data_IF_672407084263
#
_entry.id   IF_672407084263
#
_cell.length_a   1.000
_cell.length_b   1.000
_cell.length_c   1.000
_cell.angle_alpha   90.00
_cell.angle_beta   90.00
_cell.angle_gamma   90.00
#
_symmetry.space_group_name_H-M   'P 1'
#
loop_
_entity.id
_entity.type
_entity.pdbx_description
1 polymer ?
#
# COMPACT_ATOMS: atom_id res chain seq x y z
N UNK A 1 5.93 -11.38 -42.10
CA UNK A 1 7.06 -11.78 -41.34
C UNK A 1 6.95 -11.64 -40.11
N UNK A 2 6.98 -9.66 -39.95
CA UNK A 2 7.16 -9.10 -39.04
C UNK A 2 5.79 -9.28 -38.17
N UNK A 3 5.29 -9.36 -38.36
CA UNK A 3 3.81 -9.67 -37.19
C UNK A 3 4.35 -10.63 -36.46
N UNK A 4 4.48 -11.82 -37.31
CA UNK A 4 4.41 -13.33 -36.75
C UNK A 4 5.59 -13.16 -35.50
N UNK A 5 6.42 -13.08 -35.94
CA UNK A 5 8.26 -12.46 -35.27
C UNK A 5 7.44 -11.57 -34.00
N UNK A 6 6.40 -10.68 -33.86
CA UNK A 6 6.29 -9.77 -33.27
C UNK A 6 5.39 -10.66 -32.11
N UNK A 7 4.61 -11.11 -32.75
CA UNK A 7 3.68 -12.10 -31.61
C UNK A 7 4.21 -13.17 -30.96
N UNK A 8 4.83 -14.13 -31.76
CA UNK A 8 5.98 -15.05 -30.69
C UNK A 8 6.10 -14.38 -29.70
N UNK A 9 7.12 -13.04 -29.83
CA UNK A 9 7.99 -12.53 -28.44
C UNK A 9 6.85 -12.44 -27.73
N UNK A 10 5.93 -11.75 -28.31
CA UNK A 10 4.64 -11.42 -27.04
C UNK A 10 4.26 -12.55 -26.12
N UNK A 11 3.77 -13.45 -26.97
CA UNK A 11 4.06 -15.29 -26.20
C UNK A 11 4.83 -15.65 -25.13
N UNK A 12 6.12 -15.20 -25.77
CA UNK A 12 7.39 -15.70 -25.04
C UNK A 12 7.43 -14.82 -23.65
N UNK A 13 7.13 -13.19 -23.56
CA UNK A 13 7.00 -12.57 -23.00
C UNK A 13 6.08 -12.71 -21.68
N UNK A 14 4.86 -12.55 -22.25
CA UNK A 14 3.83 -12.96 -21.12
C UNK A 14 3.79 -14.53 -20.31
N UNK A 15 4.56 -15.49 -20.74
CA UNK A 15 5.10 -16.79 -20.20
C UNK A 15 5.92 -16.47 -19.08
N UNK A 16 6.99 -15.89 -19.75
CA UNK A 16 8.60 -15.29 -18.74
C UNK A 16 7.71 -14.43 -17.21
N UNK A 17 6.41 -13.41 -17.97
CA UNK A 17 6.13 -13.13 -16.68
C UNK A 17 5.37 -13.87 -15.85
N UNK A 18 4.54 -14.63 -16.10
CA UNK A 18 4.03 -15.27 -15.05
C UNK A 18 5.45 -15.85 -14.52
N UNK A 19 6.35 -16.96 -14.87
CA UNK A 19 7.62 -17.22 -14.12
C UNK A 19 7.77 -16.23 -13.06
N UNK A 20 7.87 -14.62 -13.44
CA UNK A 20 8.34 -13.73 -12.52
C UNK A 20 7.70 -13.21 -11.39
N UNK A 21 6.27 -13.75 -11.36
CA UNK A 21 5.09 -13.17 -10.60
C UNK A 21 5.24 -14.65 -9.71
N UNK A 22 5.42 -15.71 -9.90
CA UNK A 22 5.96 -16.25 -8.97
C UNK A 22 7.11 -16.20 -8.24
N UNK A 23 8.19 -15.99 -9.07
CA UNK A 23 9.52 -15.65 -8.15
C UNK A 23 9.54 -14.20 -7.00
N UNK A 24 8.16 -13.34 -7.20
CA UNK A 24 8.30 -12.19 -6.60
C UNK A 24 7.80 -12.70 -4.92
N UNK A 25 6.57 -13.64 -5.26
CA UNK A 25 6.01 -14.45 -4.09
C UNK A 25 7.15 -15.75 -3.09
N UNK A 26 7.72 -16.22 -3.40
CA UNK A 26 8.74 -16.70 -3.15
C UNK A 26 10.04 -16.06 -2.70
N UNK A 27 10.51 -15.19 -3.19
CA UNK A 27 11.26 -14.30 -2.42
C UNK A 27 10.67 -13.47 -0.81
N UNK A 28 9.07 -13.36 -0.58
CA UNK A 28 8.66 -13.40 0.18
C UNK A 28 8.13 -13.90 1.78
N UNK A 29 8.34 -13.39 2.68
CA UNK A 29 8.10 -14.37 3.99
C UNK A 29 6.30 -14.62 4.00
N UNK A 30 5.58 -13.80 3.16
CA UNK A 30 4.29 -13.24 3.32
C UNK A 30 3.59 -13.15 2.00
N UNK A 31 1.83 -14.04 1.73
CA UNK A 31 1.72 -13.99 0.63
C UNK A 31 1.22 -12.46 0.07
N UNK A 32 1.56 -12.08 -1.23
CA UNK A 32 1.11 -10.84 -1.88
C UNK A 32 -0.26 -11.10 -1.98
N UNK A 33 -0.98 -9.67 -1.81
CA UNK A 33 -2.43 -10.10 -1.92
C UNK A 33 -2.58 -9.31 -3.54
N UNK A 34 -3.78 -10.05 -4.33
CA UNK A 34 -3.83 -9.97 -5.91
C UNK A 34 -3.02 -10.23 -6.71
N UNK A 35 -2.27 -10.91 -6.72
CA UNK A 35 -1.23 -12.30 -7.04
C UNK A 35 -2.28 -13.07 -7.84
N UNK A 36 -3.35 -14.03 -7.56
CA UNK A 36 -4.30 -14.43 -8.48
C UNK A 36 -4.78 -13.71 -9.43
N UNK A 37 -5.09 -12.32 -9.29
CA UNK A 37 -5.80 -11.50 -10.14
C UNK A 37 -4.49 -10.91 -11.15
N UNK A 38 -3.58 -10.76 -10.77
CA UNK A 38 -2.43 -10.24 -12.07
C UNK A 38 -2.11 -12.00 -13.01
N UNK A 39 -1.99 -13.13 -11.97
CA UNK A 39 -2.23 -14.03 -12.97
C UNK A 39 -2.81 -14.20 -13.86
N UNK A 40 -4.31 -13.85 -13.52
CA UNK A 40 -5.15 -14.16 -14.44
C UNK A 40 -5.13 -13.27 -15.40
N UNK A 41 -5.10 -12.07 -15.36
CA UNK A 41 -4.99 -11.00 -16.31
C UNK A 41 -3.87 -11.84 -17.09
N UNK A 42 -2.90 -11.73 -16.56
CA UNK A 42 -1.70 -12.38 -18.03
C UNK A 42 -2.05 -13.71 -18.49
N UNK A 43 -2.83 -14.44 -17.83
CA UNK A 43 -3.33 -15.93 -18.82
C UNK A 43 -4.08 -15.78 -19.39
N UNK A 44 -5.20 -14.62 -19.07
CA UNK A 44 -6.14 -14.09 -20.60
C UNK A 44 -5.30 -13.32 -21.40
N UNK A 45 -4.48 -12.64 -21.36
CA UNK A 45 -3.42 -11.96 -22.62
C UNK A 45 -3.30 -13.01 -23.30
N UNK A 46 -2.05 -14.24 -22.56
CA UNK A 46 -1.60 -14.95 -23.20
C UNK A 46 -2.53 -15.97 -24.27
N UNK A 47 -3.75 -16.51 -23.79
CA UNK A 47 -4.77 -17.00 -24.53
C UNK A 47 -5.51 -16.13 -25.66
N UNK A 48 -5.11 -14.88 -25.29
CA UNK A 48 -5.80 -13.97 -26.48
C UNK A 48 -4.03 -13.98 -27.40
N UNK A 49 -3.47 -13.78 -27.51
CA UNK A 49 -2.53 -14.16 -28.26
C UNK A 49 -2.29 -15.24 -28.77
N UNK A 50 -2.30 -16.71 -28.36
CA UNK A 50 -2.21 -17.82 -28.79
C UNK A 50 -3.42 -17.81 -29.29
N UNK A 51 -4.61 -17.21 -29.42
CA UNK A 51 -5.72 -17.20 -30.24
C UNK A 51 -5.75 -16.36 -31.57
N UNK A 52 -4.74 -15.70 -31.33
CA UNK A 52 -4.70 -14.60 -32.67
C UNK A 52 -3.22 -16.06 -33.28
N UNK A 53 -2.01 -15.94 -33.18
CA UNK A 53 -1.47 -17.02 -33.48
C UNK A 53 -2.22 -18.11 -34.50
N UNK A 54 -3.53 -18.72 -33.69
CA UNK A 54 -4.25 -20.26 -34.30
C UNK A 54 -4.77 -19.43 -35.41
N UNK A 55 -4.98 -18.25 -35.82
CA UNK A 55 -5.67 -17.39 -36.94
C UNK A 55 -7.09 -17.43 -36.67
N UNK A 56 -7.46 -17.64 -35.06
CA UNK A 56 -8.73 -17.68 -35.09
C UNK A 56 -9.74 -16.05 -34.89
N UNK A 57 -8.63 -15.14 -34.68
CA UNK A 57 -9.01 -13.91 -34.38
C UNK A 57 -7.80 -13.25 -35.67
N UNK A 58 -8.42 -12.44 -36.44
CA UNK A 58 -7.73 -11.34 -37.44
C UNK A 58 -7.54 -9.63 -36.37
N UNK A 59 -6.22 -9.54 -36.70
CA UNK A 59 -5.99 -8.18 -35.93
C UNK A 59 -5.64 -7.66 -36.71
N UNK A 60 -5.07 -6.01 -37.05
CA UNK A 60 -4.42 -4.54 -37.20
C UNK A 60 -2.98 -5.06 -36.87
N UNK A 61 -1.71 -4.55 -37.06
CA UNK A 61 -0.56 -4.78 -36.65
C UNK A 61 -0.35 -3.68 -35.06
N UNK A 62 -1.17 -2.74 -35.69
CA UNK A 62 -0.94 -1.64 -34.49
C UNK A 62 -1.85 -2.45 -32.74
N UNK A 63 -2.52 -3.23 -33.00
CA UNK A 63 -3.34 -3.67 -32.03
C UNK A 63 -2.10 -4.50 -31.38
N UNK A 64 -1.35 -5.60 -32.31
CA UNK A 64 -0.32 -6.12 -31.39
C UNK A 64 1.12 -5.10 -30.91
N UNK A 65 0.99 -4.32 -31.01
CA UNK A 65 1.92 -3.25 -30.42
C UNK A 65 1.20 -2.70 -29.27
N UNK A 66 -0.14 -2.44 -29.35
CA UNK A 66 -0.82 -1.86 -28.16
C UNK A 66 -1.59 -2.93 -27.16
N UNK A 67 -0.47 -4.31 -26.97
CA UNK A 67 -1.41 -5.00 -25.97
C UNK A 67 -1.24 -5.10 -24.62
N UNK A 68 -1.92 -5.44 -23.90
CA UNK A 68 -2.16 -5.17 -22.22
C UNK A 68 -1.31 -5.88 -21.84
N UNK A 69 -0.04 -6.13 -22.03
CA UNK A 69 0.82 -6.70 -22.24
C UNK A 69 2.28 -5.83 -21.51
N UNK A 70 1.78 -4.41 -22.34
CA UNK A 70 3.23 -3.35 -21.68
C UNK A 70 2.31 -2.67 -20.23
N UNK A 71 1.24 -2.78 -20.30
CA UNK A 71 1.05 -2.44 -18.44
C UNK A 71 1.24 -3.66 -17.62
N UNK A 72 0.93 -4.83 -18.13
CA UNK A 72 1.05 -6.04 -16.92
C UNK A 72 2.40 -6.36 -16.84
N UNK A 73 2.93 -5.92 -17.84
CA UNK A 73 5.30 -6.16 -17.32
C UNK A 73 5.48 -4.97 -16.91
N UNK A 74 4.99 -3.61 -16.53
CA UNK A 74 5.20 -2.38 -15.71
C UNK A 74 4.92 -2.71 -14.77
N UNK A 75 3.27 -3.59 -14.02
CA UNK A 75 3.75 -4.10 -12.73
C UNK A 75 4.72 -4.92 -12.31
N UNK A 76 4.93 -6.41 -12.99
CA UNK A 76 5.86 -6.98 -12.71
C UNK A 76 6.86 -6.33 -12.66
N UNK A 77 7.29 -5.32 -13.33
CA UNK A 77 8.83 -4.73 -13.03
C UNK A 77 9.07 -3.74 -11.87
N UNK A 78 7.96 -2.91 -11.83
CA UNK A 78 7.72 -2.28 -10.58
C UNK A 78 8.00 -2.98 -9.22
N UNK A 79 6.93 -4.56 -9.19
CA UNK A 79 6.82 -5.25 -7.97
C UNK A 79 8.45 -5.66 -7.45
N UNK A 80 9.20 -5.84 -8.37
CA UNK A 80 10.45 -6.55 -8.46
C UNK A 80 11.50 -5.83 -7.84
N UNK A 81 11.65 -4.31 -8.05
CA UNK A 81 12.14 -3.60 -7.82
C UNK A 81 11.95 -2.93 -6.64
N UNK A 82 11.09 -3.33 -5.42
CA UNK A 82 10.64 -3.26 -4.63
C UNK A 82 10.54 -3.95 -3.12
N UNK A 83 10.93 -3.49 -2.02
CA UNK A 83 10.71 -4.32 -0.91
C UNK A 83 9.32 -4.69 -0.32
N UNK A 84 9.22 -5.86 0.42
CA UNK A 84 8.17 -5.81 1.16
C UNK A 84 6.71 -5.90 0.53
N UNK A 85 6.66 -6.14 -1.06
CA UNK A 85 5.32 -5.97 -1.20
C UNK A 85 3.96 -6.87 -0.57
N UNK A 86 3.23 -6.23 -0.31
CA UNK A 86 2.02 -6.69 0.41
C UNK A 86 0.60 -6.81 -0.77
N UNK A 87 0.81 -6.10 -1.54
CA UNK A 87 -0.50 -6.09 -2.78
C UNK A 87 -0.14 -5.75 -4.05
N UNK A 88 -0.59 -6.49 -5.09
CA UNK A 88 -0.64 -5.93 -6.67
C UNK A 88 -2.16 -5.63 -7.11
N UNK A 89 -2.09 -4.95 -7.87
CA UNK A 89 -3.58 -4.88 -8.48
C UNK A 89 -4.57 -4.17 -7.16
N UNK A 90 -4.33 -3.85 -6.08
CA UNK A 90 -5.02 -3.86 -4.92
C UNK A 90 -6.06 -1.71 -4.96
N UNK A 91 -7.81 -2.56 -4.49
CA UNK A 91 -8.38 -1.67 -5.07
C UNK A 91 -8.36 -0.53 -3.32
N UNK A 92 -8.42 0.54 -3.41
CA UNK A 92 -8.57 1.18 -2.36
C UNK A 92 -10.02 2.35 -2.80
N UNK A 93 -11.03 1.91 -1.42
CA UNK A 93 -11.92 3.13 -1.28
C UNK A 93 -11.39 4.18 -0.80
N UNK A 94 -12.39 5.66 -1.18
CA UNK A 94 -11.77 6.81 -0.62
C UNK A 94 -13.13 7.80 -0.91
N UNK A 95 -13.47 9.00 -0.67
CA UNK A 95 -14.58 10.04 0.02
C UNK A 95 -13.87 11.37 -1.15
N UNK A 96 -14.69 11.16 -2.21
CA UNK A 96 -14.06 12.50 -3.36
C UNK A 96 -14.16 13.58 -2.48
N UNK A 97 -13.80 14.58 -3.18
CA UNK A 97 -14.17 16.40 -2.92
C UNK A 97 -15.85 16.47 -2.96
N UNK A 98 -16.15 16.06 -3.39
CA UNK A 98 -17.56 16.00 -3.46
C UNK A 98 -18.54 15.40 -2.36
N UNK A 99 -17.68 13.58 -1.60
CA UNK A 99 -18.50 13.25 -0.46
C UNK A 99 -19.04 12.26 -1.00
N UNK A 100 -18.81 11.96 -2.23
CA UNK A 100 -18.78 10.68 -3.13
C UNK A 100 -17.78 9.46 -2.81
N UNK A 101 -18.30 7.97 -2.79
CA UNK A 101 -17.38 7.22 -2.70
C UNK A 101 -16.71 6.74 -3.72
N UNK A 102 -15.26 6.61 -4.08
CA UNK A 102 -14.74 6.75 -5.26
C UNK A 102 -13.66 5.21 -4.86
N UNK A 103 -13.59 4.50 -6.02
CA UNK A 103 -12.32 3.70 -6.05
C UNK A 103 -11.12 3.93 -6.55
N UNK A 104 -10.10 3.48 -6.30
CA UNK A 104 -8.30 3.66 -6.83
C UNK A 104 -7.69 2.45 -6.71
N UNK A 105 -7.61 1.80 -8.10
CA UNK A 105 -6.47 1.21 -8.31
C UNK A 105 -5.13 1.13 -8.01
N UNK A 106 -4.52 0.93 -7.31
CA UNK A 106 -3.07 0.62 -6.99
C UNK A 106 -2.14 -0.34 -7.59
N UNK A 107 -1.27 -0.06 -8.22
CA UNK A 107 -0.69 -1.07 -8.80
C UNK A 107 0.12 -2.16 -8.00
N UNK A 108 0.88 -1.25 -7.35
CA UNK A 108 2.06 -2.13 -6.58
C UNK A 108 1.79 -1.64 -5.22
N UNK A 109 1.52 -2.19 -4.10
CA UNK A 109 1.52 -1.28 -2.49
C UNK A 109 2.75 -2.11 -1.94
N UNK A 110 4.01 -1.48 -1.41
CA UNK A 110 5.23 -2.09 -1.05
C UNK A 110 5.60 -1.46 0.19
N UNK A 111 6.76 -2.08 0.62
CA UNK A 111 7.36 -1.42 1.73
C UNK A 111 6.23 -1.49 3.06
N UNK A 112 5.55 -2.31 3.34
CA UNK A 112 4.97 -2.90 3.93
C UNK A 112 3.72 -2.06 4.14
N UNK A 113 3.45 -1.13 3.15
CA UNK A 113 1.74 -0.41 2.73
C UNK A 113 2.22 0.98 2.17
N UNK A 114 3.27 1.65 3.04
CA UNK A 114 3.88 2.93 2.56
C UNK A 114 4.36 3.23 1.72
N UNK A 115 4.60 2.59 0.57
CA UNK A 115 4.46 2.96 -0.93
C UNK A 115 3.64 2.32 -1.82
N UNK A 116 3.19 3.40 -2.87
CA UNK A 116 1.71 3.19 -3.80
C UNK A 116 2.33 3.47 -5.00
N UNK A 117 2.31 1.96 -5.67
CA UNK A 117 2.97 2.64 -7.14
C UNK A 117 1.76 2.34 -8.34
N UNK A 118 1.74 3.46 -9.25
CA UNK A 118 1.17 3.49 -10.70
C UNK A 118 2.15 3.48 -11.51
N UNK A 119 1.87 2.11 -12.10
CA UNK A 119 2.33 1.90 -13.52
C UNK A 119 2.12 1.89 -14.77
N UNK A 120 3.39 2.74 -15.28
CA UNK A 120 2.32 3.63 -16.38
C UNK A 120 3.32 3.25 -17.91
N UNK A 121 2.32 2.27 -18.56
CA UNK A 121 3.03 1.63 -20.15
C UNK A 121 2.39 2.52 -21.07
N UNK A 122 1.97 3.32 -20.93
CA UNK A 122 1.74 4.45 -22.10
C UNK A 122 2.77 5.45 -22.52
N UNK A 123 2.42 5.43 -23.97
CA UNK A 123 3.57 6.43 -24.73
C UNK A 123 3.67 7.77 -24.21
N UNK A 124 5.20 8.74 -23.66
CA UNK A 124 4.78 9.99 -22.88
C UNK A 124 4.53 11.00 -23.64
N UNK A 125 4.46 10.69 -25.33
CA UNK A 125 3.73 12.00 -26.20
C UNK A 125 2.06 11.41 -26.28
N UNK A 126 1.18 10.93 -25.89
CA UNK A 126 -0.05 10.67 -25.90
C UNK A 126 -0.33 10.88 -24.50
N UNK A 127 0.39 11.01 -23.36
CA UNK A 127 0.44 11.53 -21.92
C UNK A 127 0.55 13.00 -22.17
N UNK A 128 1.27 13.26 -22.69
CA UNK A 128 1.43 14.76 -22.90
C UNK A 128 -0.20 15.44 -23.45
N UNK A 129 0.16 14.77 -25.15
CA UNK A 129 -1.23 14.95 -25.70
C UNK A 129 -2.41 15.55 -24.23
N UNK A 130 -2.54 14.09 -23.79
CA UNK A 130 -3.88 14.79 -22.88
C UNK A 130 -4.12 15.50 -21.90
N UNK A 131 -2.64 15.90 -21.58
CA UNK A 131 -2.24 16.63 -20.52
C UNK A 131 -3.06 18.00 -20.83
N UNK A 132 -2.26 18.35 -22.61
CA UNK A 132 -2.73 19.42 -22.80
C UNK A 132 -4.25 19.66 -23.45
N UNK A 133 -4.95 18.47 -22.71
CA UNK A 133 -6.46 19.33 -23.69
C UNK A 133 -6.76 18.41 -25.02
N UNK A 134 -5.78 17.40 -25.14
CA UNK A 134 -6.35 17.08 -26.81
C UNK A 134 -6.08 15.55 -26.75
N UNK A 135 -6.62 15.47 -26.13
CA UNK A 135 -7.13 13.73 -25.33
C UNK A 135 -8.50 13.88 -25.71
N UNK A 136 -9.08 12.34 -25.62
CA UNK A 136 -10.56 11.99 -26.60
C UNK A 136 -11.32 12.51 -25.17
N UNK A 137 -12.74 12.30 -25.40
CA UNK A 137 -13.13 12.46 -24.36
C UNK A 137 -13.62 11.66 -22.94
N UNK A 138 -13.88 11.90 -21.75
CA UNK A 138 -13.21 10.55 -21.01
C UNK A 138 -11.68 10.86 -20.60
N UNK A 139 -10.93 11.00 -21.14
CA UNK A 139 -9.32 10.26 -21.11
C UNK A 139 -9.16 11.66 -19.86
N UNK A 140 -8.94 10.67 -18.34
CA UNK A 140 -8.24 11.37 -17.55
C UNK A 140 -6.46 11.77 -17.58
N UNK A 141 -6.12 12.95 -17.72
CA UNK A 141 -4.54 13.06 -17.67
C UNK A 141 -3.77 12.30 -15.87
N UNK A 142 -2.73 12.30 -16.26
CA UNK A 142 -1.70 11.69 -14.96
C UNK A 142 -1.55 12.74 -13.86
N UNK A 143 -1.88 14.08 -14.17
CA UNK A 143 -2.16 14.75 -13.08
C UNK A 143 -3.13 14.62 -12.68
N UNK A 144 -4.01 14.56 -13.30
CA UNK A 144 -6.05 14.24 -12.45
C UNK A 144 -5.74 12.60 -11.88
N UNK A 145 -5.03 11.69 -12.28
CA UNK A 145 -4.44 10.61 -11.77
C UNK A 145 -3.95 10.89 -10.36
N UNK A 146 -2.82 11.50 -10.80
CA UNK A 146 -2.28 12.40 -9.53
C UNK A 146 -2.43 12.99 -7.47
N UNK A 147 -3.55 13.42 -8.22
CA UNK A 147 -4.89 14.14 -7.48
C UNK A 147 -5.17 13.46 -6.79
N UNK A 148 -5.83 12.00 -7.49
CA UNK A 148 -6.68 11.12 -6.84
C UNK A 148 -5.89 10.50 -6.18
N UNK A 149 -4.58 10.04 -6.46
CA UNK A 149 -3.61 9.41 -5.55
C UNK A 149 -3.62 9.40 -4.00
N UNK A 150 -2.94 11.26 -4.61
CA UNK A 150 -2.81 11.79 -3.36
C UNK A 150 -4.13 11.99 -1.88
N UNK A 151 -5.12 11.97 -3.02
CA UNK A 151 -6.70 12.11 -1.67
C UNK A 151 -6.85 10.71 -1.25
N UNK A 152 -6.71 9.71 -2.18
CA UNK A 152 -7.00 8.14 -1.27
C UNK A 152 -5.72 8.02 -0.92
N UNK A 153 -4.71 8.45 -0.54
CA UNK A 153 -3.62 8.21 0.41
C UNK A 153 -3.74 9.01 2.13
N UNK A 154 -4.35 10.40 1.51
CA UNK A 154 -5.13 10.80 3.10
C UNK A 154 -5.72 9.74 3.93
N UNK A 155 -6.64 8.87 2.82
CA UNK A 155 -7.79 8.38 4.02
C UNK A 155 -7.32 7.15 4.48
N UNK A 156 -6.13 6.79 3.48
CA UNK A 156 -5.58 5.56 4.26
C UNK A 156 -4.35 5.20 4.85
N UNK A 157 -4.39 5.87 5.99
CA UNK A 157 -2.64 6.07 6.63
C UNK A 157 -2.20 5.23 7.15
N UNK A 158 -1.01 4.25 6.79
CA UNK A 158 -0.23 3.43 7.51
C UNK A 158 0.04 3.76 8.25
N UNK A 159 0.04 3.26 9.88
CA UNK A 159 1.07 3.72 10.83
C UNK A 159 0.99 5.02 10.91
N UNK A 160 -0.22 5.94 11.41
CA UNK A 160 -0.22 7.41 10.94
C UNK A 160 0.56 7.87 9.88
N UNK A 161 1.24 7.25 8.99
CA UNK A 161 2.17 7.78 7.98
C UNK A 161 0.89 7.85 6.50
N UNK A 162 0.93 8.87 5.66
CA UNK A 162 0.22 8.87 4.18
C UNK A 162 1.45 8.14 3.78
N UNK A 163 0.65 7.15 2.52
CA UNK A 163 1.63 6.04 1.55
C UNK A 163 2.48 6.95 0.61
N UNK A 164 3.48 7.15 0.48
CA UNK A 164 4.35 7.12 -0.60
C UNK A 164 4.39 7.31 -2.41
N UNK A 165 3.84 8.01 -2.84
CA UNK A 165 3.58 7.96 -3.86
C UNK A 165 4.49 7.87 -5.08
N UNK A 166 4.71 7.23 -5.97
CA UNK A 166 5.68 6.83 -7.32
C UNK A 166 5.11 6.81 -8.31
N UNK A 167 5.09 7.41 -9.48
CA UNK A 167 4.25 7.26 -10.89
C UNK A 167 5.79 6.68 -11.87
N UNK A 168 5.65 5.29 -12.17
CA UNK A 168 6.22 4.82 -12.81
C UNK A 168 6.03 4.58 -14.38
N UNK A 169 6.85 5.45 -14.85
CA UNK A 169 6.86 4.99 -16.21
C UNK A 169 7.42 4.66 -16.94
N UNK A 170 7.35 3.66 -17.74
CA UNK A 170 7.95 2.86 -18.93
C UNK A 170 8.55 2.86 -20.38
N UNK A 171 7.41 3.58 -20.81
CA UNK A 171 7.62 4.35 -22.10
C UNK A 171 7.72 5.97 -21.90
N UNK A 172 8.94 6.52 -21.25
CA UNK A 172 8.78 7.60 -21.06
C UNK A 172 8.11 8.91 -20.34
N UNK A 173 8.43 9.74 -20.06
CA UNK A 173 7.26 11.01 -19.71
C UNK A 173 8.37 12.39 -19.51
N UNK A 174 7.14 13.56 -20.08
CA UNK A 174 7.77 14.38 -21.06
C UNK A 174 8.06 15.62 -19.43
N UNK A 175 9.68 16.01 -19.53
CA UNK A 175 10.09 16.96 -18.37
C UNK A 175 9.02 18.20 -17.33
N UNK A 176 8.18 18.74 -18.18
CA UNK A 176 7.04 19.31 -18.15
C UNK A 176 5.74 18.50 -16.84
N UNK A 177 5.66 17.59 -17.64
CA UNK A 177 5.14 16.02 -16.42
C UNK A 177 5.58 15.99 -15.37
N UNK A 178 6.76 15.56 -15.62
CA UNK A 178 8.27 14.66 -14.44
C UNK A 178 8.25 15.71 -13.78
N UNK A 179 8.37 16.96 -13.78
CA UNK A 179 8.59 18.33 -12.95
C UNK A 179 6.95 18.44 -12.27
N UNK A 180 6.00 18.88 -12.62
CA UNK A 180 4.76 18.67 -12.20
C UNK A 180 4.31 17.39 -10.92
N UNK A 181 4.70 16.47 -11.43
CA UNK A 181 3.98 15.83 -10.23
C UNK A 181 5.14 15.71 -8.95
N UNK A 182 6.16 15.91 -9.31
CA UNK A 182 7.35 15.93 -8.32
C UNK A 182 7.04 17.36 -7.44
N UNK A 183 6.40 18.06 -7.93
CA UNK A 183 5.49 19.60 -7.25
C UNK A 183 4.87 19.16 -6.37
N UNK A 184 3.95 18.04 -6.78
CA UNK A 184 2.56 17.74 -5.85
C UNK A 184 3.34 16.83 -4.64
N UNK A 185 5.10 16.60 -5.17
CA UNK A 185 5.15 15.86 -3.56
C UNK A 185 5.45 14.16 -4.34
N UNK A 186 5.16 13.62 -5.56
CA UNK A 186 5.05 12.41 -6.19
C UNK A 186 6.08 11.79 -6.60
N UNK A 187 7.13 10.75 -6.27
CA UNK A 187 8.15 10.24 -6.89
C UNK A 187 7.49 9.86 -7.97
N UNK A 188 8.98 10.32 -9.39
CA UNK A 188 8.62 9.51 -10.85
C UNK A 188 10.03 9.32 -11.08
N UNK A 189 9.46 7.61 -11.39
CA UNK A 189 10.34 6.85 -12.07
C UNK A 189 10.13 6.56 -13.43
N UNK A 190 11.40 6.23 -14.10
CA UNK A 190 11.54 6.65 -15.86
C UNK A 190 12.23 7.31 -16.30
N UNK A 191 12.42 7.39 -17.77
CA UNK A 191 13.24 7.88 -18.84
C UNK A 191 12.20 9.59 -18.53
N UNK A 192 12.78 10.39 -18.30
CA UNK A 192 12.64 11.72 -18.83
C UNK A 192 12.74 12.01 -20.06
N UNK A 193 11.72 12.71 -21.28
CA UNK A 193 12.14 13.16 -22.24
C UNK A 193 11.75 14.64 -22.17
N UNK A 194 12.48 15.12 -23.49
CA UNK A 194 12.61 16.40 -23.71
C UNK A 194 11.31 16.94 -24.49
N UNK A 195 10.98 18.28 -24.11
CA UNK A 195 9.74 18.96 -25.35
C UNK A 195 10.40 20.25 -25.72
N UNK A 196 9.70 20.07 -26.98
CA UNK A 196 10.51 21.33 -27.82
C UNK A 196 8.96 21.91 -28.18
N UNK A 197 9.32 23.11 -28.05
CA UNK A 197 8.25 24.24 -28.78
C UNK A 197 8.06 24.58 -30.27
N UNK A 198 7.17 24.57 -30.87
CA UNK A 198 6.94 24.12 -32.32
C UNK A 198 5.73 25.65 -32.46
N UNK A 199 6.68 26.83 -33.10
CA UNK A 199 6.25 28.06 -33.78
C UNK A 199 5.72 27.49 -35.16
N UNK A 200 4.08 27.95 -34.78
CA UNK A 200 3.47 27.38 -36.17
C UNK A 200 4.29 27.58 -37.38
N UNK A 201 4.36 26.84 -37.70
CA UNK A 201 3.65 27.07 -39.66
C UNK A 201 2.58 25.61 -39.99
N UNK A 202 1.74 25.92 -40.84
CA UNK A 202 0.71 24.76 -41.22
C UNK A 202 2.08 23.41 -41.74
N UNK A 203 1.39 22.11 -40.67
CA UNK A 203 1.70 21.05 -41.07
C UNK A 203 0.69 20.72 -42.06
N UNK A 204 0.71 20.56 -43.57
CA UNK A 204 0.01 19.67 -44.21
C UNK A 204 -0.26 18.22 -43.64
N UNK A 205 -1.07 17.51 -43.66
CA UNK A 205 -1.47 16.43 -43.19
C UNK A 205 -0.78 15.41 -43.94
N UNK A 206 0.28 14.87 -43.39
CA UNK A 206 1.19 14.10 -43.55
C UNK A 206 0.95 12.67 -43.10
N UNK A 207 -0.49 11.97 -43.41
CA UNK A 207 -0.50 10.61 -42.29
C UNK A 207 0.41 10.33 -41.35
N UNK A 208 -0.48 9.95 -40.44
CA UNK A 208 -0.86 9.34 -39.15
C UNK A 208 -1.44 8.25 -38.19
N UNK A 209 -1.67 7.58 -39.22
CA UNK A 209 -2.75 6.33 -38.57
C UNK A 209 -2.40 5.38 -37.61
N UNK A 210 -2.34 6.54 -36.62
CA UNK A 210 -1.64 5.90 -35.10
C UNK A 210 -3.18 6.18 -34.56
N UNK A 211 -4.52 5.62 -34.77
CA UNK A 211 -5.55 5.23 -34.10
C UNK A 211 -5.40 3.91 -33.02
N UNK A 212 -4.60 4.64 -32.41
CA UNK A 212 -4.37 2.75 -30.94
C UNK A 212 -5.95 3.59 -29.94
N UNK A 213 -6.73 2.50 -30.37
CA UNK A 213 -8.40 2.47 -29.67
C UNK A 213 -7.92 2.24 -28.36
N UNK A 214 -8.14 3.96 -27.94
CA UNK A 214 -8.40 3.23 -26.07
C UNK A 214 -9.27 2.32 -25.29
N UNK A 215 -8.59 1.38 -24.83
CA UNK A 215 -9.11 0.19 -24.34
C UNK A 215 -9.05 0.37 -22.60
N UNK A 216 -10.28 1.33 -22.69
CA UNK A 216 -10.45 1.26 -20.88
C UNK A 216 -10.37 -0.12 -20.47
N UNK A 217 -9.58 -0.39 -19.32
CA UNK A 217 -9.71 -0.77 -18.45
C UNK A 217 -9.95 -0.86 -17.04
N UNK A 218 -11.06 -0.03 -17.17
CA UNK A 218 -11.63 0.13 -15.43
C UNK A 218 -13.05 -0.03 -15.44
N UNK A 219 -13.62 -1.10 -16.01
CA UNK A 219 -15.08 -1.42 -15.54
C UNK A 219 -14.95 -1.98 -14.18
N UNK A 220 -15.93 -0.85 -13.73
CA UNK A 220 -16.42 -1.08 -12.09
C UNK A 220 -17.92 -2.18 -12.68
N UNK A 221 -17.60 -3.28 -11.88
CA UNK A 221 -18.60 -4.37 -12.05
C UNK A 221 -20.02 -4.05 -10.83
N UNK A 222 -20.36 -2.69 -10.82
CA UNK A 222 -22.08 -2.30 -10.33
C UNK A 222 -23.27 -3.21 -10.71
N UNK A 223 -24.17 -3.28 -10.25
CA UNK A 223 -25.60 -3.82 -9.89
C UNK A 223 -26.73 -3.42 -11.09
N UNK A 224 -27.43 -4.24 -11.80
CA UNK A 224 -28.72 -3.96 -12.76
C UNK A 224 -29.48 -3.03 -11.41
N UNK A 225 -30.07 -2.29 -12.18
CA UNK A 225 -31.60 -1.39 -12.08
C UNK A 225 -32.09 -0.73 -13.11
N UNK A 226 -33.43 -1.35 -13.50
CA UNK A 226 -34.19 -0.82 -14.90
C UNK A 226 -34.13 0.93 -14.45
N UNK A 227 -34.71 1.52 -15.74
CA UNK A 227 -35.57 2.42 -15.43
C UNK A 227 -35.29 3.26 -17.02
N UNK A 228 -36.33 3.03 -17.92
CA UNK A 228 -36.68 3.94 -18.90
C UNK A 228 -36.11 4.75 -19.91
N UNK A 229 -36.05 4.85 -21.19
CA UNK A 229 -35.80 5.89 -22.22
C UNK A 229 -36.56 7.42 -21.99
N UNK A 230 -36.07 8.08 -22.81
CA UNK A 230 -36.29 9.72 -23.10
C UNK A 230 -34.74 9.92 -24.44
N UNK A 231 -35.58 10.01 -25.32
CA UNK A 231 -35.00 10.52 -26.82
C UNK A 231 -35.26 12.07 -26.01
N UNK A 232 -33.82 12.68 -26.49
CA UNK A 232 -33.62 14.35 -26.77
C UNK A 232 -32.48 14.63 -27.55
N UNK A 233 -33.36 15.54 -28.20
CA UNK A 233 -32.96 15.92 -29.75
C UNK A 233 -31.55 16.69 -29.58
N UNK A 234 -30.68 16.54 -31.42
CA UNK A 234 -29.57 17.46 -31.39
C UNK A 234 -29.61 18.47 -32.23
N UNK A 235 -29.02 19.45 -30.96
CA UNK A 235 -29.16 20.62 -31.23
C UNK A 235 -27.50 21.20 -32.02
N UNK A 236 -27.38 21.56 -33.74
CA UNK A 236 -26.25 21.94 -33.70
C UNK A 236 -25.89 23.10 -33.93
N UNK A 237 -24.69 23.55 -32.78
CA UNK A 237 -24.49 24.71 -32.86
C UNK A 237 -23.20 24.80 -33.52
N UNK A 238 -23.20 25.36 -34.76
CA UNK A 238 -21.91 26.15 -35.33
C UNK A 238 -20.95 27.20 -34.36
N UNK A 239 -19.73 26.91 -33.69
CA UNK A 239 -19.35 28.03 -33.50
C UNK A 239 -17.94 28.47 -34.01
N UNK A 240 -17.74 29.51 -34.44
CA UNK A 240 -16.80 30.35 -35.01
C UNK A 240 -15.05 30.12 -34.71
N UNK A 241 -14.24 30.03 -35.41
CA UNK A 241 -12.85 30.29 -35.53
C UNK A 241 -12.47 31.46 -34.37
N UNK A 242 -11.72 31.32 -33.63
CA UNK A 242 -10.75 32.22 -32.87
C UNK A 242 -9.80 31.76 -32.59
N UNK A 243 -8.52 31.98 -33.53
CA UNK A 243 -7.54 32.18 -34.28
C UNK A 243 -6.54 32.71 -33.16
N UNK A 244 -6.17 31.81 -31.75
CA UNK A 244 -4.94 33.14 -31.24
C UNK A 244 -4.15 31.46 -30.92
N UNK A 245 -2.92 32.05 -32.16
CA UNK A 245 -1.89 31.51 -32.05
C UNK A 245 -1.18 30.28 -30.62
N UNK A 246 -1.87 29.63 -30.56
CA UNK A 246 -1.55 28.29 -29.58
C UNK A 246 -0.30 27.62 -29.83
N UNK A 247 0.96 27.75 -29.24
CA UNK A 247 2.27 28.01 -29.01
C UNK A 247 2.43 25.83 -28.27
N UNK A 248 2.14 25.30 -29.98
CA UNK A 248 2.14 23.69 -29.24
C UNK A 248 3.74 23.15 -28.98
N UNK A 249 3.36 21.97 -28.10
CA UNK A 249 4.77 21.54 -27.83
C UNK A 249 4.48 20.11 -27.89
N UNK A 250 5.63 19.33 -28.46
CA UNK A 250 5.87 18.35 -29.07
C UNK A 250 6.72 17.82 -28.14
N UNK A 251 6.52 16.25 -27.47
CA UNK A 251 7.40 15.28 -26.98
C UNK A 251 8.42 14.89 -28.28
N UNK A 252 9.84 15.30 -27.57
CA UNK A 252 11.15 14.54 -28.47
C UNK A 252 11.69 13.48 -27.59
N UNK A 253 11.26 11.96 -28.14
CA UNK A 253 11.32 10.84 -27.71
C UNK A 253 13.02 10.33 -27.86
N UNK A 254 13.59 11.26 -28.91
CA UNK A 254 14.85 10.69 -29.15
C UNK A 254 15.75 11.23 -27.68
N UNK A 255 15.38 12.58 -27.33
CA UNK A 255 16.24 13.24 -26.19
C UNK A 255 15.80 12.92 -25.03
N UNK A 256 16.67 11.81 -24.29
CA UNK A 256 16.22 11.45 -22.64
C UNK A 256 16.97 12.89 -22.12
N UNK A 257 16.23 13.40 -21.19
CA UNK A 257 16.88 13.98 -20.23
C UNK A 257 17.30 13.97 -19.02
N UNK A 258 16.86 12.72 -18.48
CA UNK A 258 17.26 12.50 -17.23
C UNK A 258 16.46 10.47 -17.02
N UNK A 259 16.95 9.76 -16.67
CA UNK A 259 16.58 8.51 -16.31
C UNK A 259 16.69 8.03 -15.00
N UNK A 260 15.45 7.91 -14.27
CA UNK A 260 15.07 8.11 -12.61
C UNK A 260 14.86 6.73 -12.15
N UNK A 261 15.58 6.21 -11.63
CA UNK A 261 15.27 4.60 -11.25
C UNK A 261 14.63 4.41 -9.51
N UNK A 262 14.14 3.41 -9.38
CA UNK A 262 13.03 3.34 -7.96
C UNK A 262 14.39 3.69 -6.98
N UNK A 263 13.42 4.57 -5.92
CA UNK A 263 14.51 5.00 -5.14
C UNK A 263 14.78 3.78 -4.20
N UNK A 264 16.39 3.50 -4.11
CA UNK A 264 16.69 2.54 -3.19
C UNK A 264 16.76 2.92 -1.85
N UNK A 265 16.18 4.00 -1.31
CA UNK A 265 15.56 3.99 0.00
C UNK A 265 14.44 5.08 -0.11
N UNK A 266 13.14 4.34 -0.21
CA UNK A 266 12.12 4.96 -0.38
C UNK A 266 12.08 5.82 1.15
N UNK A 267 12.03 7.52 1.58
CA UNK A 267 12.15 7.53 2.45
C UNK A 267 10.72 7.38 3.36
N UNK A 268 10.18 6.16 3.78
CA UNK A 268 8.85 5.98 4.06
C UNK A 268 9.06 6.29 5.69
N UNK A 269 8.35 7.45 6.17
CA UNK A 269 7.93 8.24 7.33
C UNK A 269 7.60 6.94 8.09
N UNK A 270 7.85 6.58 9.02
CA UNK A 270 7.63 5.54 9.73
C UNK A 270 7.47 5.96 10.92
N UNK A 271 6.54 5.66 12.05
CA UNK A 271 5.93 6.32 13.15
C UNK A 271 7.24 5.90 14.04
N UNK A 272 7.34 7.16 14.67
CA UNK A 272 8.39 6.62 15.83
C UNK A 272 8.32 7.17 17.12
N UNK A 273 6.82 6.56 17.55
CA UNK A 273 5.96 6.80 18.53
C UNK A 273 5.57 5.02 18.45
N UNK A 274 5.53 4.64 20.16
CA UNK A 274 5.21 3.87 20.58
C UNK A 274 4.61 3.86 21.55
N UNK A 275 3.46 3.28 21.73
CA UNK A 275 2.41 3.08 22.71
C UNK A 275 2.35 1.35 23.63
N UNK A 276 2.67 1.40 24.93
CA UNK A 276 2.91 -0.12 25.03
C UNK A 276 1.49 -0.21 26.14
N UNK A 277 0.82 -1.29 25.23
CA UNK A 277 -0.37 -1.89 26.59
C UNK A 277 0.29 -2.69 27.62
N UNK A 278 -0.70 -2.89 28.27
CA UNK A 278 -0.40 -3.64 29.84
C UNK A 278 0.06 -5.35 29.57
N UNK A 279 -0.18 -5.52 28.52
CA UNK A 279 -0.02 -7.14 27.89
C UNK A 279 1.62 -7.19 27.87
N UNK A 280 2.27 -5.99 26.91
CA UNK A 280 3.53 -5.59 26.50
C UNK A 280 4.40 -5.28 27.90
N UNK A 281 4.06 -4.67 28.51
CA UNK A 281 4.79 -4.06 29.70
C UNK A 281 4.89 -5.53 30.63
N UNK A 282 3.76 -6.53 30.51
CA UNK A 282 3.57 -7.77 31.37
C UNK A 282 5.14 -8.69 30.63
N UNK A 283 4.77 -9.04 29.40
CA UNK A 283 5.42 -9.41 28.40
C UNK A 283 6.85 -9.57 28.49
N UNK A 284 6.80 -7.88 28.58
CA UNK A 284 8.40 -7.07 28.11
C UNK A 284 9.15 -7.50 29.33
N UNK A 285 8.57 -7.65 30.49
CA UNK A 285 9.36 -7.47 31.96
C UNK A 285 9.67 -9.10 32.70
N UNK A 286 8.68 -10.22 32.06
CA UNK A 286 8.84 -11.78 32.37
C UNK A 286 9.24 -11.67 32.00
N UNK A 287 9.88 -13.16 33.43
CA UNK A 287 10.98 -14.04 33.41
C UNK A 287 10.75 -15.01 32.31
N UNK A 288 9.88 -15.24 32.04
CA UNK A 288 9.84 -16.30 30.58
C UNK A 288 10.38 -15.73 29.82
N UNK A 289 10.44 -14.35 29.25
CA UNK A 289 10.94 -13.44 28.32
C UNK A 289 12.75 -13.75 28.30
N UNK A 290 12.69 -13.58 29.58
CA UNK A 290 14.40 -13.46 29.85
C UNK A 290 15.16 -14.69 30.11
N UNK A 291 14.54 -15.88 29.56
CA UNK A 291 14.96 -17.35 29.22
C UNK A 291 14.42 -18.18 30.47
N UNK A 292 14.17 -18.10 31.64
CA UNK A 292 13.50 -18.93 32.31
C UNK A 292 12.20 -19.73 31.67
N UNK A 293 12.37 -20.37 31.15
CA UNK A 293 11.21 -21.19 29.97
C UNK A 293 11.39 -22.59 30.30
N UNK A 294 12.09 -23.05 31.02
CA UNK A 294 12.49 -24.42 31.20
C UNK A 294 12.08 -25.35 32.33
N UNK A 295 11.04 -24.96 32.60
CA UNK A 295 9.64 -25.12 33.65
C UNK A 295 8.60 -25.48 33.12
N UNK A 296 7.90 -26.40 33.91
CA UNK A 296 6.91 -27.58 33.77
C UNK A 296 5.98 -26.55 35.19
N UNK A 297 5.00 -25.44 35.06
CA UNK A 297 4.11 -24.88 35.72
C UNK A 297 2.64 -25.55 36.20
N UNK A 298 2.34 -25.37 37.36
CA UNK A 298 1.02 -26.31 37.67
C UNK A 298 -0.25 -25.22 36.94
N UNK A 299 -0.42 -24.34 36.56
CA UNK A 299 -1.21 -23.82 35.42
C UNK A 299 -0.35 -24.47 33.75
N UNK A 300 -1.51 -24.99 33.10
CA UNK A 300 -1.53 -24.91 32.19
C UNK A 300 -1.11 -24.35 30.76
N UNK A 301 -1.22 -23.03 31.23
CA UNK A 301 -1.21 -21.45 30.22
C UNK A 301 0.22 -21.40 30.53
N UNK A 302 1.03 -21.33 31.45
CA UNK A 302 2.04 -20.84 31.75
C UNK A 302 3.17 -21.94 31.13
N UNK A 303 2.43 -22.86 31.07
CA UNK A 303 3.62 -24.24 30.71
C UNK A 303 3.56 -24.32 29.19
N UNK A 304 2.25 -23.57 28.58
CA UNK A 304 2.12 -23.22 27.29
C UNK A 304 3.34 -22.62 26.68
N UNK A 305 2.70 -21.13 27.26
CA UNK A 305 3.93 -19.67 27.12
C UNK A 305 5.44 -20.03 27.35
N UNK A 306 5.55 -21.02 28.54
CA UNK A 306 6.95 -21.34 28.00
C UNK A 306 7.39 -22.05 27.07
N UNK A 307 6.86 -23.38 26.54
CA UNK A 307 7.00 -23.86 25.28
C UNK A 307 7.06 -23.18 23.88
N UNK A 308 6.27 -21.88 23.68
CA UNK A 308 6.30 -20.79 23.05
C UNK A 308 7.72 -20.18 22.86
N UNK A 309 7.90 -19.81 24.46
CA UNK A 309 8.97 -19.01 24.13
C UNK A 309 10.42 -20.18 23.90
N UNK A 310 10.54 -20.98 23.93
CA UNK A 310 11.72 -21.93 23.61
C UNK A 310 11.78 -22.25 22.35
N UNK A 311 10.54 -22.21 21.68
CA UNK A 311 10.32 -21.59 20.15
C UNK A 311 10.32 -20.43 19.34
N UNK A 312 10.37 -19.61 20.19
CA UNK A 312 10.26 -18.69 19.55
C UNK A 312 10.24 -17.28 20.44
N UNK A 313 11.12 -16.81 20.91
CA UNK A 313 11.77 -15.85 21.75
C UNK A 313 11.10 -14.30 21.31
N UNK A 314 10.75 -13.96 22.33
CA UNK A 314 9.36 -12.35 22.29
C UNK A 314 10.57 -11.15 22.55
N UNK A 315 11.29 -11.42 23.38
CA UNK A 315 11.99 -10.18 24.07
C UNK A 315 12.96 -9.80 22.54
N UNK A 316 13.85 -10.64 21.92
CA UNK A 316 14.26 -9.62 20.31
C UNK A 316 13.70 -9.12 19.68
N UNK A 317 12.18 -9.83 19.53
CA UNK A 317 11.56 -8.94 18.84
C UNK A 317 10.98 -7.21 19.19
N UNK A 318 10.39 -7.45 20.17
CA UNK A 318 10.26 -6.33 21.31
C UNK A 318 11.07 -5.36 20.96
N UNK A 319 12.67 -5.95 21.21
CA UNK A 319 13.38 -4.74 21.07
C UNK A 319 13.74 -3.99 20.23
N UNK A 320 14.02 -5.20 18.81
CA UNK A 320 14.22 -4.25 17.55
C UNK A 320 13.07 -3.31 17.16
N UNK A 321 11.67 -3.55 17.33
CA UNK A 321 10.55 -2.57 17.07
C UNK A 321 10.41 -1.67 18.29
N UNK A 322 11.30 -1.50 19.31
CA UNK A 322 11.33 -0.01 19.90
C UNK A 322 12.39 0.70 19.94
N UNK A 323 13.24 -0.13 18.88
CA UNK A 323 14.84 0.47 18.83
C UNK A 323 14.21 2.04 18.30
N UNK A 324 15.43 3.05 18.56
CA UNK A 324 15.20 4.50 17.89
C UNK A 324 13.58 4.75 18.25
N UNK A 325 12.72 4.61 18.95
CA UNK A 325 11.52 5.37 19.38
C UNK A 325 10.77 5.51 20.56
N UNK A 326 10.30 6.74 20.16
CA UNK A 326 9.81 7.45 22.01
C UNK A 326 8.91 6.44 22.46
N UNK A 327 9.40 6.10 23.54
CA UNK A 327 7.92 4.90 24.02
C UNK A 327 7.13 5.69 25.07
N UNK A 328 5.89 5.67 25.07
CA UNK A 328 4.81 6.15 25.87
C UNK A 328 3.78 5.21 26.22
N UNK A 329 3.28 4.81 27.24
CA UNK A 329 2.24 4.52 28.08
C UNK A 329 1.21 4.98 29.15
N UNK A 330 -0.17 5.09 29.01
CA UNK A 330 -0.92 5.93 29.29
C UNK A 330 -1.36 5.64 31.18
N UNK A 331 -1.78 6.15 31.82
CA UNK A 331 -1.98 6.63 33.22
C UNK A 331 -2.02 4.89 33.72
N UNK A 332 -3.66 5.03 33.27
CA UNK A 332 -4.27 3.91 33.61
C UNK A 332 -3.14 2.14 33.44
N UNK A 333 -2.83 2.29 32.19
CA UNK A 333 -2.10 1.29 31.51
C UNK A 333 -0.48 0.89 32.80
N UNK A 334 0.05 1.78 33.51
CA UNK A 334 0.88 1.88 34.38
C UNK A 334 0.86 1.75 35.52
N UNK A 335 -0.49 2.29 36.22
CA UNK A 335 -0.76 1.88 37.49
C UNK A 335 -1.63 0.62 37.52
N UNK A 336 -2.41 -0.26 36.20
CA UNK A 336 -2.81 -1.94 36.42
C UNK A 336 -1.68 -2.57 36.19
N UNK A 337 -0.65 -2.11 35.67
CA UNK A 337 0.83 -3.00 35.78
C UNK A 337 1.05 -2.89 37.04
N UNK A 338 1.38 -1.82 37.66
CA UNK A 338 1.97 -1.78 38.94
C UNK A 338 1.38 -2.81 39.65
N UNK A 339 -0.01 -2.53 39.64
CA UNK A 339 -0.78 -3.43 40.50
C UNK A 339 -0.38 -5.29 40.08
N UNK A 340 -0.31 -5.37 39.09
CA UNK A 340 -0.19 -6.97 38.60
C UNK A 340 1.15 -7.20 38.91
N UNK A 341 2.20 -5.98 38.86
CA UNK A 341 3.88 -6.56 39.44
C UNK A 341 3.81 -6.83 40.93
N UNK A 342 2.82 -5.92 41.74
CA UNK A 342 3.43 -5.78 42.80
C UNK A 342 2.25 -7.14 43.34
N UNK A 343 1.24 -7.75 42.93
CA UNK A 343 0.61 -8.87 43.67
C UNK A 343 1.25 -10.31 42.83
N UNK A 344 1.99 -10.41 41.41
CA UNK A 344 2.91 -11.38 40.87
C UNK A 344 3.87 -11.19 41.07
N UNK A 345 4.86 -10.48 40.45
CA UNK A 345 5.92 -10.52 39.98
C UNK A 345 7.11 -10.58 41.45
N UNK A 346 8.32 -11.28 40.88
CA UNK A 346 9.32 -11.41 41.79
C UNK A 346 10.32 -10.42 41.94
N UNK A 347 11.16 -10.03 42.16
CA UNK A 347 12.34 -9.82 42.39
C UNK A 347 13.06 -9.53 41.09
N UNK A 348 13.42 -9.94 40.04
CA UNK A 348 14.04 -9.83 38.73
C UNK A 348 13.15 -9.32 37.60
N UNK A 349 11.94 -9.68 37.77
CA UNK A 349 10.78 -9.22 37.29
C UNK A 349 10.60 -7.41 37.69
N UNK A 350 10.39 -7.43 38.93
CA UNK A 350 9.99 -6.13 39.26
C UNK A 350 11.58 -5.13 39.45
N UNK A 351 12.53 -5.55 39.28
CA UNK A 351 13.79 -4.62 38.75
C UNK A 351 13.96 -4.30 37.04
N UNK A 352 13.50 -5.41 36.07
CA UNK A 352 13.03 -4.96 35.01
C UNK A 352 11.73 -4.03 34.64
N UNK A 353 11.03 -3.88 35.22
CA UNK A 353 9.91 -3.25 35.40
C UNK A 353 10.50 -1.61 35.85
N UNK A 354 11.10 -1.61 36.80
CA UNK A 354 12.08 0.25 37.06
C UNK A 354 13.23 0.33 36.11
N UNK A 355 13.81 -0.54 35.85
CA UNK A 355 14.37 0.03 34.18
C UNK A 355 13.78 0.45 32.90
N UNK A 356 12.63 -0.73 33.04
CA UNK A 356 11.96 0.00 31.84
C UNK A 356 10.54 0.96 32.18
N UNK A 357 10.05 1.78 32.97
CA UNK A 357 9.34 2.44 33.48
C UNK A 357 9.87 3.79 33.39
N UNK A 358 11.56 3.63 33.51
CA UNK A 358 12.39 4.76 33.65
C UNK A 358 12.62 5.32 32.41
N UNK A 359 12.17 4.54 31.02
CA UNK A 359 12.00 4.81 29.71
C UNK A 359 10.87 5.55 29.06
N UNK A 360 9.74 4.82 29.61
CA UNK A 360 8.86 5.63 29.05
C UNK A 360 8.04 7.03 29.48
N UNK A 361 7.29 7.52 28.44
CA UNK A 361 6.99 8.84 29.12
C UNK A 361 5.49 8.42 29.07
N UNK A 362 4.80 8.82 30.63
CA UNK A 362 3.93 8.07 30.98
C UNK A 362 2.91 9.70 31.06
N UNK A 363 2.21 9.20 29.98
CA UNK A 363 1.10 10.52 29.79
C UNK A 363 -0.55 9.89 30.31
N UNK A 364 -1.13 11.43 30.57
CA UNK A 364 -2.97 10.83 31.32
C UNK A 364 -3.51 10.35 30.05
N UNK A 365 -4.43 9.68 30.34
CA UNK A 365 -5.74 8.68 29.42
C UNK A 365 -6.30 10.16 28.94
N UNK A 366 -6.40 9.87 27.64
CA UNK A 366 -6.71 10.63 26.24
C UNK A 366 -7.31 10.03 25.34
N UNK A 367 -8.28 9.17 25.37
CA UNK A 367 -8.95 8.44 24.47
C UNK A 367 -9.37 9.43 23.15
N UNK A 368 -9.18 8.88 21.37
CA UNK A 368 -9.58 9.24 20.42
C UNK A 368 -11.20 9.77 20.56
N UNK A 369 -11.46 10.25 19.80
CA UNK A 369 -12.73 10.78 19.64
C UNK A 369 -13.56 9.33 18.75
N UNK A 370 -12.74 8.42 17.96
CA UNK A 370 -13.38 7.62 16.84
C UNK A 370 -13.20 6.44 18.57
N UNK A 371 -12.56 6.49 19.26
CA UNK A 371 -12.47 5.45 20.10
C UNK A 371 -13.56 5.31 21.11
N UNK A 372 -13.92 6.71 21.58
CA UNK A 372 -14.53 6.73 22.41
C UNK A 372 -16.55 6.21 21.99
N UNK A 373 -16.30 6.57 20.28
CA UNK A 373 -17.30 5.97 20.28
C UNK A 373 -18.10 4.32 19.71
N UNK A 374 -17.02 3.56 20.10
CA UNK A 374 -16.75 2.16 20.18
C UNK A 374 -18.40 1.43 21.15
N UNK A 375 -18.76 0.78 20.89
CA UNK A 375 -19.82 0.16 21.75
C UNK A 375 -19.38 -1.12 22.37
N UNK A 376 -19.38 -0.72 24.23
CA UNK A 376 -18.75 -1.14 24.75
C UNK A 376 -18.79 -2.85 24.66
N UNK A 377 -18.50 -3.77 25.50
CA UNK A 377 -18.82 -5.33 25.08
C UNK A 377 -17.14 -6.16 26.22
N UNK A 378 -17.35 -7.62 25.98
CA UNK A 378 -16.53 -8.16 26.79
C UNK A 378 -15.10 -8.04 26.14
N UNK A 379 -15.14 -7.79 25.19
CA UNK A 379 -14.31 -7.36 23.87
C UNK A 379 -13.61 -6.17 23.96
N UNK A 380 -14.64 -4.87 24.26
CA UNK A 380 -14.22 -4.19 24.01
C UNK A 380 -14.89 -3.14 25.83
N UNK A 381 -13.48 -3.28 26.58
CA UNK A 381 -14.08 -2.72 27.96
C UNK A 381 -12.98 -1.22 28.31
N UNK A 382 -13.33 -0.59 29.19
CA UNK A 382 -12.86 0.28 29.26
C UNK A 382 -11.77 0.34 29.12
N UNK A 383 -10.72 0.02 30.01
CA UNK A 383 -9.17 -0.28 30.19
C UNK A 383 -8.63 -0.23 28.62
N UNK A 384 -9.40 -1.37 27.81
CA UNK A 384 -8.73 -1.37 26.59
C UNK A 384 -8.99 0.02 25.40
N UNK A 385 -10.20 1.16 26.00
CA UNK A 385 -10.38 2.34 25.16
C UNK A 385 -9.43 3.06 25.45
N UNK A 386 -8.74 3.10 26.64
CA UNK A 386 -8.48 4.56 27.19
C UNK A 386 -6.50 4.05 26.94
N UNK A 387 -6.26 2.85 27.05
CA UNK A 387 -5.17 2.58 26.38
C UNK A 387 -4.78 2.73 25.07
N UNK A 388 -5.83 1.97 24.03
CA UNK A 388 -5.81 1.82 22.61
C UNK A 388 -6.19 3.42 21.82
N UNK A 389 -6.89 4.03 22.28
CA UNK A 389 -7.50 5.63 22.30
C UNK A 389 -6.44 6.76 22.63
N UNK A 390 -5.75 6.19 23.75
CA UNK A 390 -4.82 6.87 24.08
C UNK A 390 -3.45 7.01 22.92
N UNK A 391 -3.25 6.38 22.77
CA UNK A 391 -1.96 5.25 21.60
C UNK A 391 -2.49 6.50 20.26
N UNK A 392 -3.77 6.23 20.10
CA UNK A 392 -4.32 6.70 18.48
C UNK A 392 -4.49 8.10 18.69
N UNK A 393 -4.64 8.75 19.83
CA UNK A 393 -4.73 10.19 20.13
C UNK A 393 -2.87 10.65 19.60
N UNK A 394 -2.08 9.89 20.36
CA UNK A 394 -0.66 10.25 20.34
C UNK A 394 -0.13 9.99 18.69
N UNK A 395 -0.87 9.31 17.89
CA UNK A 395 -0.37 8.97 16.69
C UNK A 395 0.67 7.98 16.76
N UNK A 396 0.76 6.93 17.97
CA UNK A 396 1.90 6.10 18.27
C UNK A 396 1.03 4.70 17.87
N UNK A 397 1.98 3.79 17.52
CA UNK A 397 1.63 2.31 17.54
C UNK A 397 1.87 2.34 18.67
N UNK A 398 0.26 0.67 18.99
CA UNK A 398 0.11 0.20 20.10
C UNK A 398 0.88 -1.13 20.15
N UNK A 399 1.27 -1.35 21.10
CA UNK A 399 2.30 -2.83 21.16
C UNK A 399 1.20 -3.61 21.77
N UNK A 400 0.78 -4.62 21.62
CA UNK A 400 0.10 -5.18 22.79
C UNK A 400 -0.08 -6.94 21.98
N UNK A 401 -0.76 -7.75 22.90
CA UNK A 401 -0.86 -9.47 22.60
C UNK A 401 -2.71 -8.91 22.88
N UNK A 402 -3.21 -8.26 23.31
CA UNK A 402 -4.49 -8.17 23.12
C UNK A 402 -5.46 -7.93 21.70
N UNK A 403 -5.14 -8.96 21.27
CA UNK A 403 -5.77 -9.33 19.52
C UNK A 403 -7.44 -9.34 19.44
N UNK A 404 -7.92 -10.05 20.71
CA UNK A 404 -9.10 -10.12 20.91
C UNK A 404 -9.90 -8.07 20.94
N UNK A 405 -9.28 -7.46 21.34
CA UNK A 405 -10.06 -5.76 20.86
C UNK A 405 -9.15 -5.04 19.91
N UNK A 406 -8.43 -5.66 19.10
CA UNK A 406 -7.94 -5.13 17.87
C UNK A 406 -9.16 -5.43 16.78
N UNK A 407 -9.68 -6.63 17.00
CA UNK A 407 -10.88 -7.29 16.05
C UNK A 407 -11.88 -6.87 16.30
N UNK A 408 -12.20 -6.83 17.50
CA UNK A 408 -13.68 -6.13 18.02
C UNK A 408 -14.21 -4.66 17.75
N UNK A 409 -12.76 -3.91 17.98
CA UNK A 409 -12.94 -2.41 17.46
C UNK A 409 -12.74 -2.52 15.44
N UNK A 410 -11.86 -2.96 15.49
CA UNK A 410 -12.45 -3.17 13.54
C UNK A 410 -13.21 -3.84 13.23
N UNK A 411 -14.06 -4.48 13.48
CA UNK A 411 -15.55 -4.94 13.21
C UNK A 411 -16.38 -3.61 13.37
N UNK A 412 -16.10 -2.40 14.17
CA UNK A 412 -16.82 -1.48 14.64
C UNK A 412 -16.35 -0.32 13.58
N UNK A 413 -15.69 -0.31 12.42
CA UNK A 413 -15.41 0.36 11.31
C UNK A 413 -13.95 1.14 12.09
N UNK A 414 -13.35 0.96 13.41
CA UNK A 414 -12.08 1.37 14.04
C UNK A 414 -10.93 0.44 14.40
N UNK A 415 -10.05 1.11 12.73
CA UNK A 415 -8.95 0.33 12.97
C UNK A 415 -7.46 0.80 13.58
N UNK A 416 -6.71 0.36 14.59
CA UNK A 416 -5.87 1.34 15.13
C UNK A 416 -4.48 0.63 14.70
N UNK A 417 -3.84 1.33 14.13
CA UNK A 417 -2.30 0.60 14.01
C UNK A 417 -1.28 -0.09 15.33
N UNK A 418 -1.12 -0.98 15.32
CA UNK A 418 -0.67 -2.16 16.38
C UNK A 418 0.55 -2.76 15.76
N UNK A 419 1.23 -2.89 16.86
CA UNK A 419 2.29 -4.13 16.66
C UNK A 419 1.58 -5.23 17.91
N UNK A 420 1.86 -6.24 17.19
CA UNK A 420 0.63 -7.71 17.83
C UNK A 420 2.10 -8.43 18.00
N UNK A 421 2.11 -8.92 20.00
CA UNK A 421 3.26 -10.34 19.48
C UNK A 421 2.59 -10.92 20.62
N UNK A 422 3.18 -12.35 20.75
CA UNK A 422 2.66 -13.53 21.78
C UNK A 422 2.75 -12.75 23.27
N UNK A 423 2.04 -13.16 24.06
CA UNK A 423 1.65 -12.89 25.36
C UNK A 423 2.69 -13.74 26.29
N UNK A 424 3.68 -13.19 27.61
CA UNK A 424 4.23 -13.83 28.51
C UNK A 424 3.92 -13.42 29.34
N UNK A 425 3.13 -13.90 30.55
CA UNK A 425 2.77 -14.11 32.18
C UNK A 425 3.96 -13.99 32.86
N UNK A 426 4.07 -12.79 33.76
CA UNK A 426 4.78 -12.96 35.34
C UNK A 426 5.09 -14.61 35.80
N UNK A 427 5.69 -15.23 35.96
CA UNK A 427 6.24 -16.49 36.13
C UNK A 427 7.38 -16.50 37.59
N UNK A 428 8.10 -15.39 37.54
CA UNK A 428 8.95 -15.39 38.77
C UNK A 428 8.58 -15.70 40.27
N UNK A 429 7.55 -15.19 40.40
CA UNK A 429 7.07 -15.87 42.09
C UNK A 429 6.18 -16.90 41.61
N UNK A 430 6.11 -17.59 40.96
CA UNK A 430 5.95 -19.18 40.75
C UNK A 430 6.64 -20.25 40.88
N UNK A 431 7.91 -19.97 40.08
CA UNK A 431 9.19 -20.84 39.93
C UNK A 431 9.23 -21.90 40.74
N UNK A 432 9.22 -21.27 42.16
CA UNK A 432 10.02 -22.31 43.36
C UNK A 432 8.65 -23.62 43.66
N UNK A 433 7.50 -23.40 42.83
CA UNK A 433 6.86 -24.70 42.86
C UNK A 433 6.63 -25.29 41.67
N UNK A 434 7.18 -24.98 40.26
CA UNK A 434 8.01 -25.32 39.57
C UNK A 434 8.43 -26.56 39.23
N UNK A 435 8.57 -27.63 37.95
CA UNK A 435 9.20 -28.61 38.05
C UNK A 435 10.43 -28.92 36.71
N UNK A 436 11.84 -28.43 36.38
CA UNK A 436 12.37 -28.14 35.64
C UNK A 436 12.09 -29.13 34.55
N UNK A 437 12.05 -28.89 33.80
CA UNK A 437 12.71 -29.96 32.04
C UNK A 437 13.49 -30.21 31.85
#
# INVERSE_FOLDING_TARGET
MATYNTLQDRIRVAKELLERVDKICSRQGREVEGRAKLCSKLRAELKFLQKVEAGKVVIKESHLQSTNLTHLRAIVESAENLENVVSVLHVFAYEGPDGQKQTLVVDVVANGGHTWVKAIGRKAEALHNIWQGRGQYGDKSVIRQAEDFLEASRQQPVQYSNPHIIFAFYNGVSSPMADKLKEMGISVRGDIVAVNTIIGEEEEDEDSEDKERCVEEDREEENEDLVEEEEEEEEDDDDDSDDTDLMHTRVDRDTIVASLAFPTEVKVDVCNRVNLDITTLITYVSSLSHGNCHFTFKEVVLTEQAAQERQEKVLPRLEEFMKGKELFACQSAVEDFRVILDTLGGPGEKSRAEALLARLKVVPDQPSERTERLVMSSKVNRRSLMIFGTGDTLRAITMTANSGFVRAAANQGVRYSVFIHQPRALTEGKEWRAAPI
#
